data_IF_119941827972
#
_entry.id   IF_119941827972
#
_cell.length_a   1.000
_cell.length_b   1.000
_cell.length_c   1.000
_cell.angle_alpha   90.00
_cell.angle_beta   90.00
_cell.angle_gamma   90.00
#
_symmetry.space_group_name_H-M   'P 1'
#
loop_
_entity.id
_entity.type
_entity.pdbx_description
1 polymer ?
#
# COMPACT_ATOMS: atom_id res chain seq x y z
N UNK A 1 9.33 -66.17 26.07
CA UNK A 1 10.45 -64.68 26.32
C UNK A 1 11.11 -64.07 25.24
N UNK A 2 11.69 -64.41 24.51
CA UNK A 2 12.56 -63.96 23.12
C UNK A 2 11.40 -63.44 21.96
N UNK A 3 10.12 -63.78 21.48
CA UNK A 3 9.33 -63.55 20.90
C UNK A 3 8.65 -61.79 21.71
N UNK A 4 8.40 -61.63 22.87
CA UNK A 4 7.88 -60.43 23.66
C UNK A 4 8.89 -59.63 23.48
N UNK A 5 10.58 -59.37 23.46
CA UNK A 5 11.50 -58.68 23.50
C UNK A 5 11.73 -58.41 22.09
N UNK A 6 11.33 -59.05 21.09
CA UNK A 6 11.61 -58.63 19.73
C UNK A 6 10.60 -57.81 19.03
N UNK A 7 9.44 -57.97 19.81
CA UNK A 7 8.25 -57.22 19.20
C UNK A 7 8.49 -55.33 20.44
N UNK A 8 8.62 -55.65 21.50
CA UNK A 8 8.93 -54.45 22.35
C UNK A 8 10.03 -53.27 21.05
N UNK A 9 11.57 -54.27 21.40
CA UNK A 9 12.32 -53.36 20.06
C UNK A 9 11.53 -52.69 19.19
N UNK A 10 11.08 -53.68 18.25
CA UNK A 10 10.80 -53.12 16.64
C UNK A 10 9.79 -52.44 17.07
N UNK A 11 8.51 -52.12 18.19
CA UNK A 11 7.64 -50.83 18.18
C UNK A 11 8.82 -49.52 18.96
N UNK A 12 10.05 -49.89 19.58
CA UNK A 12 10.69 -48.80 19.36
C UNK A 12 11.85 -48.05 18.57
N UNK A 13 11.85 -49.09 17.89
CA UNK A 13 12.69 -48.93 16.95
C UNK A 13 12.10 -47.57 15.64
N UNK A 14 10.88 -48.36 15.55
CA UNK A 14 9.88 -47.61 14.42
C UNK A 14 9.79 -45.90 15.09
N UNK A 15 9.42 -45.59 16.14
CA UNK A 15 9.66 -44.31 16.40
C UNK A 15 10.84 -43.38 16.13
N UNK A 16 11.83 -44.12 16.63
CA UNK A 16 12.93 -43.60 16.87
C UNK A 16 13.48 -43.23 15.23
N UNK A 17 13.61 -44.06 14.00
CA UNK A 17 13.89 -43.61 13.07
C UNK A 17 13.05 -42.97 12.18
N UNK A 18 11.71 -42.86 12.38
CA UNK A 18 10.44 -41.79 12.00
C UNK A 18 11.16 -40.42 12.54
N UNK A 19 11.81 -40.31 13.98
CA UNK A 19 12.04 -39.00 14.29
C UNK A 19 13.33 -38.47 14.00
N UNK A 20 14.07 -39.37 13.73
CA UNK A 20 15.66 -39.45 12.92
C UNK A 20 15.43 -38.94 12.06
N UNK A 21 14.31 -39.23 10.98
CA UNK A 21 14.42 -38.63 9.24
C UNK A 21 13.52 -37.91 9.28
N UNK A 22 12.93 -37.38 10.56
CA UNK A 22 12.14 -36.04 10.03
C UNK A 22 13.34 -34.99 11.13
N UNK A 23 14.08 -34.92 11.98
CA UNK A 23 14.88 -34.29 12.43
C UNK A 23 15.84 -34.14 10.96
N UNK A 24 16.14 -35.00 10.53
CA UNK A 24 17.32 -34.76 9.58
C UNK A 24 16.34 -33.73 8.37
N UNK A 25 15.51 -33.87 7.83
CA UNK A 25 14.67 -32.96 7.09
C UNK A 25 14.48 -32.10 7.47
N UNK A 26 14.52 -31.61 8.82
CA UNK A 26 14.34 -30.37 9.33
C UNK A 26 15.63 -29.62 9.31
N UNK A 27 16.42 -30.01 9.79
CA UNK A 27 17.82 -29.67 9.80
C UNK A 27 18.24 -29.04 8.34
N UNK A 28 17.73 -30.16 6.90
CA UNK A 28 18.07 -29.77 5.69
C UNK A 28 17.90 -28.45 5.15
N UNK A 29 16.06 -28.41 5.84
CA UNK A 29 15.54 -27.35 5.28
C UNK A 29 15.81 -26.08 5.84
N UNK A 30 16.09 -26.17 7.50
CA UNK A 30 17.20 -24.98 8.05
C UNK A 30 18.47 -24.73 7.59
N UNK A 31 19.34 -25.89 7.28
CA UNK A 31 20.10 -25.15 6.14
C UNK A 31 20.13 -24.52 4.88
N UNK A 32 18.53 -24.86 4.52
CA UNK A 32 18.25 -24.55 3.10
C UNK A 32 17.99 -22.90 3.52
N UNK A 33 17.17 -23.20 4.12
CA UNK A 33 16.30 -21.42 4.77
C UNK A 33 17.63 -20.41 5.25
N UNK A 34 19.05 -20.78 5.44
CA UNK A 34 20.16 -20.28 6.53
C UNK A 34 20.58 -20.06 4.78
N UNK A 35 21.04 -21.28 4.19
CA UNK A 35 21.50 -20.87 2.87
C UNK A 35 21.27 -19.87 1.97
N UNK A 36 20.06 -19.81 1.36
CA UNK A 36 19.44 -18.67 1.26
C UNK A 36 19.70 -17.08 1.77
N UNK A 37 20.80 -16.11 0.70
CA UNK A 37 20.56 -14.81 1.60
C UNK A 37 19.31 -14.43 1.97
N UNK A 38 19.11 -14.37 3.10
CA UNK A 38 17.83 -13.78 3.62
C UNK A 38 17.34 -12.11 2.88
N UNK A 39 16.72 -12.34 1.55
CA UNK A 39 15.77 -11.46 1.47
C UNK A 39 16.00 -10.85 2.57
N UNK A 40 16.66 -9.58 2.85
CA UNK A 40 15.99 -8.96 3.79
C UNK A 40 15.12 -8.37 3.82
N UNK A 41 13.74 -8.83 4.07
CA UNK A 41 12.49 -7.95 4.28
C UNK A 41 12.78 -6.57 5.46
N UNK A 42 12.88 -5.51 4.90
CA UNK A 42 13.29 -4.11 5.12
C UNK A 42 12.38 -4.33 6.36
N UNK A 43 12.96 -4.47 7.20
CA UNK A 43 12.13 -4.60 8.30
C UNK A 43 12.44 -2.43 8.43
N UNK A 44 11.13 -1.38 8.53
CA UNK A 44 10.96 -0.58 8.44
C UNK A 44 11.82 -0.50 9.98
N UNK A 45 12.96 0.50 9.78
CA UNK A 45 13.83 0.81 10.91
C UNK A 45 12.84 2.10 11.18
N UNK A 46 13.52 2.30 12.27
CA UNK A 46 12.76 3.68 13.09
C UNK A 46 13.71 4.70 12.22
N UNK A 47 14.72 4.91 11.67
CA UNK A 47 15.08 5.56 10.95
C UNK A 47 14.03 6.19 9.32
N UNK A 48 13.15 4.79 8.81
CA UNK A 48 12.39 5.52 7.64
C UNK A 48 11.05 6.10 8.68
N UNK A 49 11.18 6.52 9.71
CA UNK A 49 9.51 7.27 10.44
C UNK A 49 9.80 8.75 10.51
N UNK A 50 11.21 9.06 10.35
CA UNK A 50 11.65 10.22 10.27
C UNK A 50 10.32 11.54 9.14
N UNK A 51 9.67 10.89 8.01
CA UNK A 51 8.63 12.13 7.69
C UNK A 51 7.28 11.83 8.47
N UNK A 52 6.94 11.29 9.32
CA UNK A 52 6.43 10.62 10.07
C UNK A 52 6.02 12.18 10.81
N UNK A 53 5.77 13.36 10.06
CA UNK A 53 5.04 14.78 10.71
C UNK A 53 4.25 15.14 11.96
N UNK A 54 3.87 15.16 12.44
CA UNK A 54 2.38 15.41 13.49
C UNK A 54 1.40 15.90 12.58
N UNK A 55 1.54 16.90 11.06
CA UNK A 55 0.80 17.18 10.18
C UNK A 55 0.40 16.23 9.63
N UNK A 56 1.20 15.06 9.38
CA UNK A 56 1.32 13.91 8.12
C UNK A 56 -0.04 12.95 8.84
N UNK A 57 0.43 12.90 10.20
CA UNK A 57 -0.22 11.70 11.00
C UNK A 57 -1.72 12.44 11.38
N UNK A 58 -1.89 13.54 11.40
CA UNK A 58 -3.52 13.91 11.58
C UNK A 58 -4.02 13.95 10.21
N UNK A 59 -3.41 14.11 9.14
CA UNK A 59 -4.01 13.84 7.89
C UNK A 59 -4.40 12.41 8.29
N UNK A 60 -3.67 11.86 8.08
CA UNK A 60 -3.83 10.02 8.09
C UNK A 60 -4.61 9.41 8.82
N UNK A 61 -4.55 9.81 10.32
CA UNK A 61 -5.59 9.94 11.28
C UNK A 61 -7.32 9.38 10.91
N UNK A 62 -7.48 11.25 10.21
CA UNK A 62 -8.74 11.49 10.01
C UNK A 62 -9.08 10.40 8.17
N UNK A 63 -8.59 10.47 7.60
CA UNK A 63 -9.10 9.85 6.99
C UNK A 63 -8.75 8.24 7.21
N UNK A 64 -7.77 7.64 7.76
CA UNK A 64 -8.24 6.14 8.46
C UNK A 64 -9.42 6.17 9.46
N UNK A 65 -10.12 7.14 10.30
CA UNK A 65 -11.02 7.14 11.21
C UNK A 65 -12.19 7.68 10.29
N UNK A 66 -12.21 7.87 9.14
CA UNK A 66 -12.98 7.86 8.44
C UNK A 66 -13.69 6.57 7.46
N UNK A 67 -12.52 5.78 6.86
CA UNK A 67 -12.60 4.85 6.73
C UNK A 67 -13.42 3.56 7.78
N UNK A 68 -13.14 4.28 8.48
CA UNK A 68 -13.15 2.99 10.32
C UNK A 68 -12.24 1.93 10.94
N UNK A 69 -11.36 2.30 10.45
CA UNK A 69 -9.67 1.75 10.33
C UNK A 69 -9.41 1.94 11.26
N UNK A 70 -9.58 3.00 12.20
CA UNK A 70 -9.09 3.52 13.53
C UNK A 70 -10.19 4.33 14.45
N UNK A 71 -10.42 3.77 15.76
CA UNK A 71 -11.50 4.50 16.45
C UNK A 71 -12.46 3.03 16.71
N UNK A 72 -12.75 2.48 16.33
CA UNK A 72 -13.32 1.10 16.50
C UNK A 72 -15.02 0.92 15.97
N UNK A 73 -15.14 1.59 15.24
CA UNK A 73 -16.50 1.48 14.73
C UNK A 73 -16.15 1.02 13.11
N UNK A 74 -16.20 -0.50 12.61
CA UNK A 74 -16.14 -1.23 11.68
C UNK A 74 -16.80 -0.65 10.33
N UNK A 75 -16.40 0.39 10.16
CA UNK A 75 -17.48 0.64 8.55
C UNK A 75 -16.83 -0.41 7.33
N UNK A 76 -18.04 -0.85 6.63
CA UNK A 76 -17.63 -1.58 5.79
C UNK A 76 -16.82 -0.96 4.50
N UNK A 77 -15.38 -1.47 4.32
CA UNK A 77 -14.91 -0.48 3.81
C UNK A 77 -14.27 0.95 3.58
N UNK A 78 -13.33 1.07 2.86
CA UNK A 78 -12.97 2.89 2.98
C UNK A 78 -13.45 3.59 2.07
N UNK A 79 -14.35 4.57 2.61
CA UNK A 79 -15.03 5.65 1.78
C UNK A 79 -13.90 6.68 1.25
N UNK A 80 -13.60 7.25 -0.31
CA UNK A 80 -13.18 8.40 -0.37
C UNK A 80 -13.20 9.30 0.30
N UNK A 81 -12.56 10.02 0.90
CA UNK A 81 -12.67 11.38 2.20
C UNK A 81 -12.35 12.61 1.29
N UNK A 82 -13.07 13.69 1.04
CA UNK A 82 -12.61 15.12 0.58
C UNK A 82 -11.63 15.55 1.75
N UNK A 83 -11.54 16.23 0.98
CA UNK A 83 -9.93 17.30 0.96
C UNK A 83 -10.49 18.31 2.27
N UNK A 84 -11.37 19.11 1.96
CA UNK A 84 -11.65 19.72 2.70
C UNK A 84 -12.09 19.23 4.53
N UNK A 85 -12.88 18.20 4.21
CA UNK A 85 -13.02 17.61 5.65
C UNK A 85 -11.56 17.16 6.36
N UNK A 86 -10.41 16.88 5.54
CA UNK A 86 -9.17 16.60 6.46
C UNK A 86 -8.33 17.30 6.27
N UNK A 87 -7.80 18.40 5.46
CA UNK A 87 -6.76 19.00 5.47
C UNK A 87 -7.17 20.77 5.13
N UNK A 88 -6.74 21.52 5.98
CA UNK A 88 -6.49 23.23 6.08
C UNK A 88 -5.12 23.84 5.57
N UNK A 89 -4.13 23.29 5.05
CA UNK A 89 -3.13 23.50 4.51
C UNK A 89 -3.37 24.28 3.17
N UNK A 90 -2.02 24.73 2.55
CA UNK A 90 -2.05 24.80 1.80
C UNK A 90 -1.59 24.09 0.71
N UNK A 91 -1.56 24.11 -0.55
CA UNK A 91 -1.56 23.23 -1.64
C UNK A 91 0.01 22.54 -1.45
N UNK A 92 0.72 23.80 -1.23
CA UNK A 92 2.48 23.30 -1.22
C UNK A 92 2.60 22.73 0.02
N UNK A 93 1.62 22.91 0.95
CA UNK A 93 2.55 22.56 2.67
C UNK A 93 2.07 20.90 2.58
N UNK A 94 0.81 20.72 1.98
CA UNK A 94 0.03 19.31 1.61
C UNK A 94 0.81 18.27 0.73
N UNK A 95 1.38 19.09 -0.18
CA UNK A 95 2.05 17.90 -0.92
C UNK A 95 3.54 17.81 -0.36
N UNK A 96 3.99 18.84 0.32
CA UNK A 96 5.42 18.41 1.01
C UNK A 96 5.28 17.33 2.39
N UNK A 97 4.48 16.89 2.57
CA UNK A 97 4.31 15.89 3.47
C UNK A 97 4.05 14.70 2.49
N UNK A 98 4.34 14.13 1.69
CA UNK A 98 4.03 13.34 0.99
C UNK A 98 5.76 13.13 0.20
N UNK A 99 6.27 14.12 -0.04
CA UNK A 99 7.99 14.37 -0.64
C UNK A 99 9.09 13.24 0.11
N UNK A 100 8.82 12.97 1.00
CA UNK A 100 9.48 11.69 1.31
C UNK A 100 9.31 10.62 1.23
N UNK A 101 8.05 10.35 0.60
CA UNK A 101 7.09 9.24 0.22
C UNK A 101 8.04 8.82 -1.15
N UNK A 102 8.42 9.61 -1.78
CA UNK A 102 8.82 9.50 -3.48
C UNK A 102 9.45 7.95 -3.62
N UNK A 103 9.83 7.32 -2.75
CA UNK A 103 11.14 6.19 -3.11
C UNK A 103 9.77 5.14 -2.59
N UNK A 104 8.79 5.17 -2.27
CA UNK A 104 7.80 4.40 -1.36
C UNK A 104 6.47 4.34 -2.04
N UNK A 105 6.01 4.85 -3.50
CA UNK A 105 5.22 5.42 -3.92
C UNK A 105 4.98 5.62 -5.35
N UNK A 106 4.12 6.13 -6.44
CA UNK A 106 4.06 6.68 -7.50
C UNK A 106 3.49 7.47 -7.79
N UNK A 107 2.99 7.99 -8.89
CA UNK A 107 1.36 8.39 -9.59
C UNK A 107 1.01 8.14 -10.50
N UNK A 108 -0.08 7.39 -10.58
CA UNK A 108 -0.85 6.66 -11.42
C UNK A 108 -1.64 8.13 -12.42
N UNK A 109 -1.34 8.34 -13.61
CA UNK A 109 -1.91 8.96 -14.08
C UNK A 109 -3.20 8.31 -14.80
N UNK A 110 -4.18 9.37 -15.71
CA UNK A 110 -5.39 8.90 -16.24
C UNK A 110 -5.49 9.67 -17.38
N UNK A 111 -6.24 9.48 -18.23
CA UNK A 111 -6.67 9.96 -19.47
C UNK A 111 -7.50 10.87 -18.96
N UNK A 112 -7.49 11.98 -19.94
CA UNK A 112 -8.63 12.84 -19.60
C UNK A 112 -10.26 12.65 -19.10
N UNK A 113 -10.43 13.18 -18.38
CA UNK A 113 -11.88 12.98 -18.45
C UNK A 113 -12.14 11.00 -18.07
N UNK A 114 -11.29 10.61 -17.47
CA UNK A 114 -11.61 9.40 -17.40
C UNK A 114 -10.84 8.91 -15.77
N UNK A 115 -11.66 7.69 -14.98
CA UNK A 115 -11.11 6.84 -14.01
C UNK A 115 -10.63 5.51 -14.32
N UNK A 116 -10.92 5.17 -15.35
CA UNK A 116 -10.11 3.95 -16.47
C UNK A 116 -8.63 3.71 -15.67
N UNK A 117 -7.59 2.86 -15.21
CA UNK A 117 -6.65 2.53 -15.38
C UNK A 117 -6.20 1.90 -16.56
N UNK A 118 -5.12 2.53 -17.35
CA UNK A 118 -4.33 1.71 -18.60
C UNK A 118 -3.69 0.39 -17.87
N UNK A 119 -2.68 0.04 -19.06
CA UNK A 119 -1.94 -1.14 -18.44
C UNK A 119 -0.76 -0.34 -17.62
N UNK A 120 -0.02 0.49 -17.95
CA UNK A 120 0.71 1.10 -17.47
C UNK A 120 0.50 1.75 -16.08
N UNK A 121 -0.38 2.09 -15.76
CA UNK A 121 -1.25 2.33 -14.28
C UNK A 121 -1.46 1.07 -13.70
N UNK A 122 -1.87 -0.20 -14.28
CA UNK A 122 -2.51 -0.96 -13.36
C UNK A 122 -0.81 -1.50 -12.90
N UNK A 123 0.07 -1.81 -14.16
CA UNK A 123 1.61 -2.29 -13.43
C UNK A 123 2.27 -1.01 -12.43
N UNK A 124 2.11 -0.58 -12.62
CA UNK A 124 2.40 0.78 -11.45
C UNK A 124 1.86 0.55 -9.47
N UNK A 125 0.65 0.40 -9.91
CA UNK A 125 -0.15 -0.15 -8.81
C UNK A 125 0.14 -1.40 -8.10
N UNK A 126 0.70 -2.42 -9.33
CA UNK A 126 0.64 -3.50 -8.34
C UNK A 126 2.46 -3.55 -7.85
N UNK A 127 2.66 -2.98 -8.82
CA UNK A 127 4.20 -2.77 -8.25
C UNK A 127 4.64 -2.31 -6.77
N UNK A 128 3.98 -1.14 -6.69
CA UNK A 128 3.73 -0.29 -5.59
C UNK A 128 3.17 -0.80 -4.20
N UNK A 129 1.67 -1.78 -4.83
CA UNK A 129 1.26 -2.35 -3.68
C UNK A 129 1.80 -3.71 -2.99
N UNK A 130 2.72 -4.43 -4.13
CA UNK A 130 3.42 -5.42 -3.29
C UNK A 130 4.67 -4.79 -3.02
N UNK A 131 5.26 -3.75 -3.25
CA UNK A 131 6.64 -3.51 -2.14
C UNK A 131 6.55 -3.08 -1.10
N UNK A 132 5.89 -3.33 -0.38
CA UNK A 132 5.10 -3.08 1.19
C UNK A 132 6.03 -2.66 2.39
N UNK A 133 7.84 -2.89 2.42
CA UNK A 133 8.18 -2.36 2.94
C UNK A 133 7.87 -2.73 4.48
N UNK A 134 7.14 -3.38 4.93
CA UNK A 134 6.76 -3.39 6.68
C UNK A 134 5.70 -2.65 7.11
N UNK A 135 5.82 -1.92 5.62
CA UNK A 135 4.24 -0.57 6.45
C UNK A 135 3.16 -1.14 6.24
N UNK A 136 2.51 -0.75 7.00
CA UNK A 136 0.90 -0.83 7.64
C UNK A 136 -0.34 -0.44 6.88
N UNK A 137 -0.06 0.73 6.22
CA UNK A 137 -1.58 1.47 5.69
C UNK A 137 -0.63 1.66 3.98
N UNK A 138 -1.69 1.77 3.19
CA UNK A 138 -1.45 1.97 1.77
C UNK A 138 -2.10 3.11 1.37
N UNK A 139 -1.44 4.28 1.11
CA UNK A 139 -2.65 5.38 1.38
C UNK A 139 -2.51 5.72 -0.44
N UNK A 140 -4.34 6.59 -0.77
CA UNK A 140 -4.09 6.87 -2.41
C UNK A 140 -5.03 8.18 -2.16
N UNK A 141 -3.94 8.96 -2.64
CA UNK A 141 -5.28 10.67 -2.89
C UNK A 141 -4.88 10.79 -4.47
N UNK A 142 -6.26 10.85 -4.75
CA UNK A 142 -6.74 11.54 -6.45
C UNK A 142 -6.87 12.58 -6.07
N UNK A 143 -6.33 13.25 -7.63
CA UNK A 143 -6.70 14.19 -8.40
C UNK A 143 -7.77 14.58 -9.58
N UNK A 144 -7.85 15.90 -9.55
CA UNK A 144 -8.28 16.03 -11.30
C UNK A 144 -7.88 17.62 -11.83
N UNK A 145 -7.45 17.66 -12.75
CA UNK A 145 -6.82 19.01 -13.41
C UNK A 145 -7.73 19.97 -13.49
N UNK A 146 -7.66 21.18 -13.25
CA UNK A 146 -8.20 22.80 -13.13
C UNK A 146 -9.02 22.73 -14.20
N UNK A 147 -9.37 21.73 -15.17
CA UNK A 147 -10.23 21.68 -16.62
C UNK A 147 -12.09 21.37 -16.18
N UNK A 148 -12.93 21.79 -16.18
CA UNK A 148 -14.12 21.39 -15.97
C UNK A 148 -15.05 22.30 -14.60
N UNK A 149 -15.91 21.69 -13.94
CA UNK A 149 -16.59 22.42 -13.21
C UNK A 149 -16.04 21.51 -11.31
N UNK A 150 -15.84 22.44 -10.50
CA UNK A 150 -15.81 22.04 -9.34
C UNK A 150 -16.51 20.46 -8.41
N UNK A 151 -17.62 20.09 -8.79
CA UNK A 151 -18.31 18.93 -8.40
C UNK A 151 -18.13 17.78 -9.37
N UNK A 152 -17.86 18.20 -10.79
CA UNK A 152 -17.13 17.56 -11.83
C UNK A 152 -16.23 16.82 -11.71
N UNK A 153 -15.09 17.44 -10.89
CA UNK A 153 -13.69 17.33 -10.42
C UNK A 153 -13.69 16.54 -9.19
N UNK A 154 -14.64 16.40 -8.23
CA UNK A 154 -14.88 16.25 -6.90
C UNK A 154 -15.18 14.96 -7.24
N UNK A 155 -15.81 14.60 -7.88
CA UNK A 155 -16.86 13.09 -8.24
C UNK A 155 -15.61 12.32 -9.71
N UNK A 156 -14.79 12.99 -10.12
CA UNK A 156 -13.74 12.82 -11.27
C UNK A 156 -12.79 11.85 -9.76
N UNK A 157 -12.24 12.81 -9.53
CA UNK A 157 -11.01 12.26 -8.56
C UNK A 157 -11.68 11.29 -7.48
N UNK A 158 -12.83 11.06 -6.74
CA UNK A 158 -13.37 9.97 -6.31
C UNK A 158 -13.24 8.66 -6.97
N UNK A 159 -13.84 9.15 -7.94
CA UNK A 159 -14.01 7.31 -9.51
C UNK A 159 -12.79 6.97 -9.24
N UNK A 160 -11.37 8.05 -9.31
CA UNK A 160 -9.62 7.91 -9.26
C UNK A 160 -9.46 6.94 -8.26
N UNK A 161 -10.00 6.82 -6.92
CA UNK A 161 -9.45 6.62 -5.51
C UNK A 161 -9.93 5.23 -5.76
N UNK A 162 -11.34 4.78 -6.48
CA UNK A 162 -11.97 3.91 -6.43
C UNK A 162 -11.67 2.55 -7.45
N UNK A 163 -11.67 3.43 -7.88
CA UNK A 163 -10.42 3.06 -9.62
C UNK A 163 -9.78 1.99 -9.03
N UNK A 164 -8.63 2.59 -8.33
CA UNK A 164 -7.41 1.97 -7.71
C UNK A 164 -7.91 0.92 -6.46
N UNK A 165 -8.73 0.81 -5.91
CA UNK A 165 -9.24 -0.12 -5.45
C UNK A 165 -9.54 -1.14 -5.29
N UNK A 166 -10.60 -1.17 -6.52
CA UNK A 166 -10.99 -2.14 -6.98
C UNK A 166 -10.26 -2.91 -7.87
N UNK A 167 -9.33 -2.29 -8.64
CA UNK A 167 -8.37 -2.98 -8.89
C UNK A 167 -7.28 -3.82 -8.07
N UNK A 168 -7.09 -3.42 -6.87
CA UNK A 168 -6.21 -3.91 -5.84
C UNK A 168 -7.59 -5.41 -5.46
N UNK A 169 -8.94 -4.87 -4.67
CA UNK A 169 -9.50 -6.31 -4.75
C UNK A 169 -9.41 -7.67 -6.08
N UNK A 170 -9.40 -7.30 -7.14
CA UNK A 170 -9.35 -7.69 -8.01
C UNK A 170 -8.56 -8.19 -8.23
N UNK A 171 -6.96 -8.28 -8.39
CA UNK A 171 -5.33 -8.32 -8.05
C UNK A 171 -5.15 -8.91 -6.92
N UNK A 172 -5.68 -8.74 -5.99
CA UNK A 172 -4.95 -9.10 -4.84
C UNK A 172 -5.85 -9.90 -3.80
N UNK A 173 -6.01 -11.21 -3.17
CA UNK A 173 -6.56 -11.92 -2.25
C UNK A 173 -6.13 -11.60 -0.56
N UNK A 174 -6.64 -10.36 -0.57
CA UNK A 174 -6.30 -10.06 0.88
C UNK A 174 -7.91 -9.42 2.15
N UNK A 175 -7.46 -10.88 2.35
CA UNK A 175 -8.96 -10.08 3.56
C UNK A 175 -8.76 -9.33 4.48
N UNK A 176 -7.80 -8.23 4.82
CA UNK A 176 -7.53 -7.57 5.35
C UNK A 176 -7.42 -5.82 4.44
N UNK A 177 -7.22 -6.17 2.82
CA UNK A 177 -7.00 -4.99 1.80
C UNK A 177 -8.26 -3.73 2.48
N UNK A 178 -9.32 -4.05 2.86
CA UNK A 178 -9.92 -2.80 3.56
C UNK A 178 -9.66 -2.29 4.33
N UNK A 179 -9.10 -2.57 5.42
CA UNK A 179 -8.49 -2.43 6.81
C UNK A 179 -6.50 -1.39 6.39
N UNK A 180 -6.23 -2.10 5.43
CA UNK A 180 -5.25 -1.25 5.12
C UNK A 180 -5.30 -0.20 4.20
N UNK A 181 -6.06 -0.05 3.19
CA UNK A 181 -5.93 1.03 2.24
C UNK A 181 -6.94 2.23 2.98
N UNK A 182 -6.36 3.86 2.98
CA UNK A 182 -6.68 4.50 3.13
C UNK A 182 -6.94 5.70 1.98
N UNK A 183 -8.15 6.41 1.52
CA UNK A 183 -8.61 6.82 0.41
C UNK A 183 -9.12 8.46 0.73
N UNK A 184 -8.01 9.23 -0.09
CA UNK A 184 -8.54 10.45 -0.03
C UNK A 184 -8.58 11.32 -1.47
N UNK A 185 -9.54 11.97 -1.48
CA UNK A 185 -9.76 12.53 -3.10
C UNK A 185 -9.59 13.94 -2.91
N UNK A 186 -9.09 15.32 -3.86
CA UNK A 186 -8.91 16.34 -3.29
C UNK A 186 -9.74 17.69 -4.80
N UNK A 187 -10.46 16.19 -5.55
CA UNK A 187 -10.66 17.19 -6.64
C UNK A 187 -9.73 18.16 -7.27
N UNK A 188 -9.73 19.39 -8.58
CA UNK A 188 -9.13 20.17 -8.57
C UNK A 188 -8.56 21.19 -7.77
N UNK A 189 -9.36 21.41 -6.82
CA UNK A 189 -9.75 22.98 -5.67
C UNK A 189 -8.33 22.49 -4.89
N UNK A 190 -8.04 21.65 -4.46
CA UNK A 190 -6.80 21.00 -3.59
C UNK A 190 -5.58 20.91 -3.68
N UNK A 191 -4.21 21.20 -3.39
CA UNK A 191 -3.01 20.17 -3.27
C UNK A 191 -2.72 19.74 -4.90
N UNK A 192 -2.99 20.65 -6.06
CA UNK A 192 -2.30 20.05 -7.65
C UNK A 192 -0.65 19.94 -7.12
N UNK A 193 -0.72 19.01 -7.86
CA UNK A 193 0.80 18.44 -8.16
C UNK A 193 1.88 19.72 -8.63
N UNK A 194 3.28 20.10 -8.07
CA UNK A 194 4.01 20.98 -9.24
C UNK A 194 4.72 19.98 -10.19
N UNK A 195 5.17 21.21 -11.05
CA UNK A 195 6.12 20.34 -12.15
C UNK A 195 7.35 19.23 -11.89
N UNK A 196 7.71 19.46 -10.30
CA UNK A 196 8.61 18.70 -9.59
C UNK A 196 8.12 17.18 -9.54
N UNK A 197 7.02 17.13 -9.13
CA UNK A 197 6.29 15.54 -9.30
C UNK A 197 6.56 14.83 -10.54
N UNK A 198 6.90 15.37 -11.82
CA UNK A 198 6.83 14.77 -13.27
C UNK A 198 8.46 13.78 -12.85
N UNK A 199 9.23 14.32 -12.21
CA UNK A 199 10.57 13.12 -11.60
C UNK A 199 10.33 11.93 -11.02
N UNK A 200 8.90 12.07 -10.22
CA UNK A 200 8.41 10.86 -9.82
C UNK A 200 8.45 9.61 -10.64
N UNK A 201 8.16 8.14 -9.55
CA UNK A 201 7.82 7.15 -10.14
C UNK A 201 5.99 7.03 -10.69
N UNK A 202 5.83 6.89 -12.45
CA UNK A 202 4.69 7.44 -12.43
C UNK A 202 4.21 6.90 -13.85
N UNK A 203 2.82 6.46 -13.82
CA UNK A 203 2.59 5.44 -15.20
C UNK A 203 2.90 6.19 -16.63
N UNK A 204 2.56 7.49 -16.35
CA UNK A 204 2.34 8.35 -17.75
C UNK A 204 3.75 7.94 -18.57
N UNK A 205 3.75 8.58 -19.74
CA UNK A 205 4.82 8.35 -20.86
C UNK A 205 6.03 9.30 -20.22
N UNK A 206 6.84 9.82 -21.37
CA UNK A 206 7.85 10.75 -21.50
C UNK A 206 7.87 12.29 -20.90
N UNK A 207 6.53 12.82 -21.60
CA UNK A 207 5.75 13.97 -21.29
C UNK A 207 5.10 13.79 -19.95
N UNK A 208 4.82 14.81 -19.89
CA UNK A 208 4.35 15.34 -18.37
C UNK A 208 4.39 16.79 -18.28
N UNK A 209 2.97 16.67 -18.73
CA UNK A 209 2.62 18.57 -18.04
C UNK A 209 1.75 18.54 -16.85
N UNK A 210 1.44 20.03 -16.17
CA UNK A 210 0.78 20.27 -14.69
C UNK A 210 -0.67 19.68 -14.88
N UNK A 211 -1.32 19.34 -15.97
CA UNK A 211 -2.23 18.58 -16.09
C UNK A 211 -2.26 17.46 -16.36
N UNK A 212 -1.48 16.76 -16.84
CA UNK A 212 -1.36 15.13 -16.81
C UNK A 212 -1.31 14.77 -15.47
N UNK A 213 -0.02 15.35 -15.00
CA UNK A 213 0.20 14.85 -13.12
C UNK A 213 -0.72 15.09 -12.41
N UNK A 214 -1.82 16.27 -12.54
CA UNK A 214 -2.94 16.20 -12.12
C UNK A 214 -4.23 15.40 -11.74
N UNK A 215 -3.91 14.75 -13.22
CA UNK A 215 -4.78 13.64 -13.60
C UNK A 215 -4.66 12.50 -13.38
N UNK A 216 -4.33 12.72 -11.76
CA UNK A 216 -3.92 11.37 -11.27
C UNK A 216 -4.43 10.86 -9.92
N UNK A 217 -3.84 9.71 -9.86
CA UNK A 217 -3.71 9.25 -8.04
C UNK A 217 -2.69 8.79 -7.73
N UNK A 218 -2.00 9.65 -6.64
CA UNK A 218 -0.69 9.20 -5.44
C UNK A 218 -1.07 7.97 -4.97
N UNK A 219 -0.02 7.20 -4.55
CA UNK A 219 -0.12 6.11 -4.91
C UNK A 219 1.13 5.19 -3.11
N UNK A 220 1.19 5.46 -2.04
CA UNK A 220 2.40 4.90 -1.13
C UNK A 220 2.25 4.02 -0.44
N UNK A 221 3.16 3.78 0.02
CA UNK A 221 2.86 2.89 1.73
C UNK A 221 3.56 3.77 2.82
N UNK A 222 2.49 3.22 3.72
CA UNK A 222 2.95 4.69 5.01
C UNK A 222 2.92 3.65 6.41
N UNK A 223 3.99 4.21 7.07
CA UNK A 223 4.44 2.85 8.29
C UNK A 223 4.11 3.95 9.58
N UNK A 224 3.62 5.11 9.26
CA UNK A 224 3.46 6.40 10.81
C UNK A 224 2.80 5.40 11.70
N UNK A 225 3.24 5.35 12.85
CA UNK A 225 2.61 4.69 14.20
C UNK A 225 1.77 5.73 14.33
N UNK A 226 0.04 5.60 14.17
CA UNK A 226 -0.68 6.96 14.56
C UNK A 226 -1.47 6.74 15.82
#
# INVERSE_FOLDING_TARGET
>A
MIKRIAVVVVLLAIPAVVTHFWIASAKSRLAEAQAKPAEAVPVATQADVGYCSPELKKILRRVLMSCGLVGGNAARGCQPVQAKNVATMSGADFNALFKPMKERGGIVEFAQDKSVLDPQALDLVDHVFADQKGASWFFVVSRASPEGTVDHNRELSKQRAEAVMDHLHQKFTDPDLDKEVGMLWLGAEYAQLEPEFCQWKRSGGSDCTADDINRSAFVAWIDCQL
#
